data_IF_540555068403
#
_entry.id   IF_540555068403
#
_cell.length_a   1.000
_cell.length_b   1.000
_cell.length_c   1.000
_cell.angle_alpha   90.00
_cell.angle_beta   90.00
_cell.angle_gamma   90.00
#
_symmetry.space_group_name_H-M   'P 1'
#
loop_
_entity.id
_entity.type
_entity.pdbx_description
1 polymer ?
#
# COMPACT_ATOMS: atom_id res chain seq x y z
N UNK A 1 49.12 34.04 26.26
CA UNK A 1 47.89 33.95 25.06
C UNK A 1 48.86 33.71 24.53
N UNK A 2 48.87 32.24 23.65
CA UNK A 2 47.99 31.47 23.16
C UNK A 2 47.73 30.03 23.22
N UNK A 3 46.51 29.03 23.51
CA UNK A 3 46.13 27.83 24.13
C UNK A 3 46.57 27.21 22.56
N UNK A 4 47.29 25.98 22.41
CA UNK A 4 47.69 25.49 21.58
C UNK A 4 46.52 24.38 20.97
N UNK A 5 45.55 24.72 20.18
CA UNK A 5 44.88 23.91 19.40
C UNK A 5 45.21 22.61 19.00
N UNK A 6 44.09 21.27 19.52
CA UNK A 6 43.87 20.20 19.20
C UNK A 6 43.51 19.59 17.90
N UNK A 7 44.58 18.80 16.90
CA UNK A 7 44.66 18.27 15.86
C UNK A 7 42.21 17.67 16.12
N UNK A 8 41.21 18.29 15.27
CA UNK A 8 40.11 17.33 14.69
C UNK A 8 40.46 16.20 14.24
N UNK A 9 40.28 15.00 14.18
CA UNK A 9 40.52 14.00 13.75
C UNK A 9 39.17 14.10 12.93
N UNK A 10 40.19 14.10 11.57
CA UNK A 10 38.97 14.34 10.26
C UNK A 10 38.23 12.51 10.28
N UNK A 11 36.79 12.25 10.80
CA UNK A 11 36.03 11.05 10.52
C UNK A 11 36.43 10.66 9.14
N UNK A 12 36.63 9.26 8.83
CA UNK A 12 37.14 8.81 7.39
C UNK A 12 35.71 8.71 6.91
N UNK A 13 35.68 8.91 5.38
CA UNK A 13 34.91 8.82 4.87
C UNK A 13 34.02 7.02 5.30
N UNK A 14 32.59 7.48 5.90
CA UNK A 14 31.66 6.43 6.20
C UNK A 14 31.30 6.05 4.93
N UNK A 15 31.73 4.85 4.15
CA UNK A 15 31.57 3.71 3.47
C UNK A 15 29.98 4.14 3.64
N UNK A 16 28.76 4.91 2.84
CA UNK A 16 27.11 4.67 2.78
C UNK A 16 27.29 3.18 2.20
N UNK A 17 26.89 2.23 3.55
CA UNK A 17 26.19 0.96 3.05
C UNK A 17 24.92 1.10 2.65
N UNK A 18 24.75 0.19 1.76
CA UNK A 18 23.73 0.37 0.88
C UNK A 18 22.51 -0.41 1.62
N UNK A 19 21.51 0.34 2.28
CA UNK A 19 20.28 0.19 3.01
C UNK A 19 20.15 -1.28 3.24
N UNK A 20 19.48 -1.70 4.32
CA UNK A 20 20.01 -3.58 4.48
C UNK A 20 18.66 -3.57 3.98
N UNK A 21 18.58 -4.04 2.54
CA UNK A 21 17.67 -4.68 1.69
C UNK A 21 16.87 -5.83 2.45
N UNK A 22 15.72 -5.76 2.75
CA UNK A 22 14.57 -6.76 2.87
C UNK A 22 13.45 -6.99 3.74
N UNK A 23 12.47 -5.65 3.52
CA UNK A 23 10.96 -5.86 3.65
C UNK A 23 10.49 -7.07 3.14
N UNK A 24 10.85 -7.53 2.89
CA UNK A 24 10.57 -9.36 2.40
C UNK A 24 9.30 -9.52 3.10
N UNK A 25 8.14 -9.66 2.63
CA UNK A 25 6.81 -9.80 2.77
C UNK A 25 6.58 -11.81 1.98
N UNK A 26 7.05 -12.67 2.96
CA UNK A 26 6.79 -13.89 2.73
C UNK A 26 4.96 -14.18 2.88
N UNK A 27 4.28 -14.73 1.90
CA UNK A 27 3.46 -14.98 1.23
C UNK A 27 2.37 -15.44 2.68
N UNK A 28 1.84 -14.71 3.58
CA UNK A 28 0.27 -15.51 4.35
C UNK A 28 -0.58 -15.26 2.83
N UNK A 29 -0.58 -16.43 2.59
CA UNK A 29 -2.08 -17.25 2.35
C UNK A 29 -2.83 -17.69 3.07
N UNK A 30 -3.37 -16.77 3.87
CA UNK A 30 -4.65 -16.45 4.43
C UNK A 30 -5.79 -15.79 3.86
N UNK A 31 -6.22 -16.20 2.36
CA UNK A 31 -7.85 -15.26 2.47
C UNK A 31 -8.29 -14.75 3.51
N UNK A 32 -7.99 -13.42 3.73
CA UNK A 32 -8.98 -12.57 3.99
C UNK A 32 -10.33 -12.68 3.44
N UNK A 33 -10.79 -13.60 3.93
CA UNK A 33 -12.12 -13.13 3.55
C UNK A 33 -13.11 -12.09 4.16
N UNK A 34 -12.85 -11.70 2.77
CA UNK A 34 -13.35 -10.07 3.06
C UNK A 34 -13.97 -9.49 3.61
N UNK A 35 -14.19 -8.33 4.36
CA UNK A 35 -14.95 -7.61 5.05
C UNK A 35 -15.18 -6.98 3.39
N UNK A 36 -16.25 -7.87 2.62
CA UNK A 36 -16.92 -7.78 1.60
C UNK A 36 -16.48 -7.51 0.37
N UNK A 37 -15.28 -8.34 -0.17
CA UNK A 37 -15.13 -8.11 -1.97
C UNK A 37 -15.87 -8.08 -2.26
N UNK A 38 -16.59 -7.35 -3.09
CA UNK A 38 -17.60 -7.03 -4.15
C UNK A 38 -17.53 -7.80 -5.46
N UNK A 39 -18.03 -9.37 -5.62
CA UNK A 39 -17.39 -9.79 -6.67
C UNK A 39 -18.26 -9.37 -7.67
N UNK A 40 -19.38 -8.48 -7.34
CA UNK A 40 -19.87 -7.44 -8.21
C UNK A 40 -20.06 -6.23 -7.62
N UNK A 41 -19.59 -5.07 -8.19
CA UNK A 41 -19.76 -3.70 -7.32
C UNK A 41 -21.15 -2.79 -8.17
N UNK A 42 -21.97 -2.74 -7.52
CA UNK A 42 -22.64 -1.17 -8.46
C UNK A 42 -21.75 0.40 -9.11
N UNK A 43 -21.79 0.38 -10.02
CA UNK A 43 -21.35 1.39 -11.24
C UNK A 43 -21.90 2.68 -10.00
N UNK A 44 -20.48 3.79 -9.33
CA UNK A 44 -20.20 4.45 -8.93
C UNK A 44 -20.71 4.42 -7.35
N UNK A 45 -20.16 3.39 -6.47
CA UNK A 45 -20.51 2.81 -5.63
C UNK A 45 -18.77 3.17 -4.68
N UNK A 46 -19.41 3.49 -3.20
CA UNK A 46 -18.17 4.08 -2.90
C UNK A 46 -17.65 2.71 -1.64
N UNK A 47 -16.27 2.37 -1.64
CA UNK A 47 -16.28 1.22 -0.42
C UNK A 47 -14.75 1.17 0.06
N UNK A 48 -15.04 1.16 1.07
CA UNK A 48 -13.37 1.25 1.84
C UNK A 48 -12.71 -0.48 1.33
N UNK A 49 -11.08 -0.37 0.90
CA UNK A 49 -10.29 -1.66 0.78
C UNK A 49 -9.48 -1.82 2.08
N UNK A 50 -9.15 -2.57 2.74
CA UNK A 50 -8.29 -2.91 3.62
C UNK A 50 -7.55 -3.81 3.69
N UNK A 51 -6.01 -3.32 3.57
CA UNK A 51 -4.91 -4.47 3.48
C UNK A 51 -4.23 -4.72 4.94
N UNK A 52 -4.08 -5.89 5.06
CA UNK A 52 -3.51 -6.26 6.00
C UNK A 52 -1.97 -6.92 5.82
N UNK A 53 -1.05 -6.09 6.24
CA UNK A 53 0.36 -6.23 5.79
C UNK A 53 0.84 -6.59 6.63
N UNK A 54 2.20 -7.72 6.82
CA UNK A 54 2.79 -7.81 8.15
C UNK A 54 4.29 -7.36 7.94
N UNK A 55 5.05 -6.70 8.72
CA UNK A 55 6.06 -6.49 8.99
C UNK A 55 7.08 -7.82 9.19
N UNK A 56 7.89 -7.41 8.29
CA UNK A 56 9.47 -8.87 7.89
C UNK A 56 10.12 -7.84 7.53
N UNK A 57 10.50 -7.24 7.36
CA UNK A 57 12.29 -6.48 7.33
C UNK A 57 12.59 -6.59 9.05
N UNK A 58 13.85 -5.59 8.77
CA UNK A 58 14.22 -5.51 10.13
C UNK A 58 13.88 -3.77 10.68
N UNK A 59 13.44 -2.71 9.27
CA UNK A 59 13.11 -1.83 10.17
C UNK A 59 11.99 -1.75 10.42
N UNK A 60 11.68 -0.83 11.31
CA UNK A 60 10.00 -0.27 11.72
C UNK A 60 9.88 0.59 11.54
N UNK A 61 8.14 0.48 10.52
CA UNK A 61 7.45 1.01 9.75
C UNK A 61 6.92 2.16 11.25
N UNK A 62 7.29 3.70 10.99
CA UNK A 62 6.62 4.59 11.25
C UNK A 62 5.43 4.89 10.42
N UNK A 63 4.84 6.71 10.87
CA UNK A 63 3.83 7.41 10.55
C UNK A 63 4.25 8.20 8.92
N UNK A 64 5.69 8.20 8.93
CA UNK A 64 6.37 8.46 7.99
C UNK A 64 6.16 7.52 6.56
N UNK A 65 5.85 6.62 6.89
CA UNK A 65 5.93 5.76 6.13
C UNK A 65 4.36 5.61 5.14
N UNK A 66 4.09 5.21 4.14
CA UNK A 66 2.89 5.21 3.24
C UNK A 66 2.48 4.19 2.34
N UNK A 67 1.01 3.84 2.10
CA UNK A 67 0.47 3.14 1.00
C UNK A 67 0.57 4.24 -0.22
N UNK A 68 1.26 3.68 -1.21
CA UNK A 68 1.08 4.57 -2.60
C UNK A 68 0.10 3.68 -3.80
N UNK A 69 -0.73 4.44 -4.60
CA UNK A 69 -0.80 4.03 -5.89
C UNK A 69 0.35 3.68 -6.53
N UNK A 70 0.65 2.33 -6.96
CA UNK A 70 1.73 2.36 -8.22
C UNK A 70 1.08 1.73 -9.58
N UNK A 71 -0.32 1.93 -10.28
CA UNK A 71 -1.05 2.05 -11.09
C UNK A 71 -1.64 1.39 -11.58
N UNK A 72 -2.62 0.87 -12.82
CA UNK A 72 -3.68 0.24 -12.94
C UNK A 72 -5.04 1.40 -13.01
N UNK A 73 -6.36 0.97 -12.24
CA UNK A 73 -7.31 1.99 -12.27
C UNK A 73 -7.27 2.39 -10.72
N UNK A 74 -6.85 3.93 -10.40
CA UNK A 74 -6.79 4.17 -9.07
C UNK A 74 -8.19 4.80 -8.41
N UNK A 75 -9.36 4.04 -9.36
CA UNK A 75 -11.00 3.85 -8.88
C UNK A 75 -10.71 5.03 -7.82
N UNK A 76 -10.74 6.46 -7.76
CA UNK A 76 -10.92 7.43 -7.20
C UNK A 76 -10.04 7.60 -5.15
N UNK A 77 -8.96 6.49 -5.64
CA UNK A 77 -8.12 5.90 -4.27
C UNK A 77 -7.07 7.51 -4.20
N UNK A 78 -6.72 7.80 -3.20
CA UNK A 78 -5.74 8.25 -3.03
C UNK A 78 -4.30 8.56 -3.74
N UNK A 79 -3.97 8.98 -3.75
CA UNK A 79 -2.35 8.99 -4.83
C UNK A 79 -1.49 8.45 -3.91
N UNK A 80 -1.65 8.69 -2.34
CA UNK A 80 -0.93 8.21 -1.05
C UNK A 80 -1.58 7.94 -0.15
N UNK A 81 -1.92 7.59 1.17
CA UNK A 81 -2.32 6.79 2.25
C UNK A 81 -0.86 6.72 3.30
N UNK A 82 -1.36 7.64 4.70
CA UNK A 82 -0.30 7.30 5.75
C UNK A 82 -0.47 6.55 6.15
N UNK A 83 0.63 5.48 6.49
CA UNK A 83 0.54 4.67 7.98
C UNK A 83 -0.16 4.78 8.70
N UNK A 84 -0.91 4.20 9.31
CA UNK A 84 -2.22 4.77 10.81
C UNK A 84 -1.76 4.55 12.25
N UNK A 85 -0.30 4.02 12.01
CA UNK A 85 0.30 3.72 13.24
C UNK A 85 1.98 3.13 13.22
N UNK A 86 2.97 2.71 13.94
CA UNK A 86 4.53 1.94 14.22
C UNK A 86 4.16 1.27 14.15
N UNK A 87 4.87 0.17 13.41
CA UNK A 87 4.64 -1.63 13.08
C UNK A 87 5.91 -1.94 12.95
N UNK A 88 6.35 -2.67 14.26
CA UNK A 88 7.80 -3.37 14.08
C UNK A 88 7.75 -4.22 13.54
N UNK A 89 8.70 -4.53 13.20
CA UNK A 89 9.38 -6.08 12.76
C UNK A 89 8.72 -7.16 13.20
N UNK A 90 7.91 -7.93 12.57
CA UNK A 90 7.01 -9.26 12.76
C UNK A 90 5.63 -9.00 12.94
N UNK A 91 5.38 -7.51 13.05
CA UNK A 91 3.84 -6.78 13.47
C UNK A 91 2.95 -7.07 12.09
N UNK A 92 1.64 -6.68 12.45
CA UNK A 92 0.81 -6.99 11.32
C UNK A 92 0.25 -5.40 11.62
N UNK A 93 -0.54 -4.67 10.59
CA UNK A 93 -1.25 -3.16 9.92
C UNK A 93 -2.18 -3.80 9.37
N UNK A 94 -3.52 -3.11 9.63
CA UNK A 94 -4.39 -2.62 8.51
C UNK A 94 -4.62 -1.38 7.95
N UNK A 95 -4.49 -1.51 6.99
CA UNK A 95 -4.31 -0.19 5.78
C UNK A 95 -5.78 0.12 5.35
N UNK A 96 -6.82 0.93 5.54
CA UNK A 96 -7.73 1.38 4.77
C UNK A 96 -7.90 2.20 4.03
N UNK A 97 -8.03 1.92 2.85
CA UNK A 97 -8.28 2.89 1.74
C UNK A 97 -9.81 3.37 0.96
N UNK A 98 -10.76 4.36 0.63
CA UNK A 98 -11.57 4.34 0.53
C UNK A 98 -11.70 4.34 -1.26
N UNK A 99 -12.29 4.01 -1.88
CA UNK A 99 -12.13 3.65 -3.32
C UNK A 99 -13.67 3.73 -3.92
N UNK A 100 -13.87 4.03 -4.95
CA UNK A 100 -14.98 4.25 -5.70
C UNK A 100 -15.09 3.44 -7.01
N UNK A 101 -15.91 2.71 -6.91
CA UNK A 101 -16.60 1.79 -8.42
C UNK A 101 -16.52 2.59 -9.75
N UNK A 102 -16.37 2.52 -10.69
CA UNK A 102 -15.72 3.54 -11.93
C UNK A 102 -17.60 3.09 -12.57
N UNK A 103 -18.05 4.06 -13.18
CA UNK A 103 -19.58 4.46 -14.04
C UNK A 103 -20.02 3.11 -14.94
N UNK A 104 -19.02 2.47 -15.34
CA UNK A 104 -18.83 1.50 -16.29
C UNK A 104 -18.43 0.18 -16.51
N UNK A 105 -19.34 -0.68 -16.89
CA UNK A 105 -19.04 -1.89 -16.65
C UNK A 105 -17.94 -2.39 -17.11
N UNK A 106 -17.30 -3.50 -16.22
CA UNK A 106 -15.38 -3.70 -16.73
C UNK A 106 -14.91 -4.21 -15.46
N UNK A 107 -13.76 -4.42 -15.55
CA UNK A 107 -12.90 -5.40 -14.73
C UNK A 107 -12.10 -3.93 -14.15
N UNK A 108 -11.28 -3.67 -13.31
CA UNK A 108 -10.74 -3.00 -13.03
C UNK A 108 -10.25 -3.19 -11.90
N UNK A 109 -8.70 -2.96 -11.74
CA UNK A 109 -7.05 -3.68 -10.75
C UNK A 109 -6.40 -2.10 -10.53
N UNK A 110 -6.77 -1.59 -9.31
CA UNK A 110 -5.91 -1.06 -8.60
C UNK A 110 -4.30 -1.29 -7.91
N UNK A 111 -3.38 -0.64 -8.63
CA UNK A 111 -1.75 -1.63 -7.74
C UNK A 111 -1.72 -0.77 -6.87
N UNK A 112 -0.83 -1.10 -5.63
CA UNK A 112 -0.46 -0.50 -4.18
C UNK A 112 0.81 -0.86 -4.18
N UNK A 113 1.84 0.04 -3.70
CA UNK A 113 2.82 -0.32 -3.24
C UNK A 113 2.98 0.51 -1.74
N UNK A 114 4.06 0.16 -1.09
CA UNK A 114 4.40 0.72 0.29
C UNK A 114 5.78 1.80 -0.30
N UNK A 115 5.50 3.03 0.57
CA UNK A 115 6.90 3.88 0.47
C UNK A 115 7.31 4.30 1.86
N UNK A 116 8.49 4.16 1.99
CA UNK A 116 9.53 4.24 3.15
C UNK A 116 9.40 6.05 3.52
N UNK A 117 10.31 5.84 4.46
CA UNK A 117 10.70 7.71 5.28
C UNK A 117 11.20 8.33 4.25
N UNK A 118 12.34 7.76 3.43
CA UNK A 118 13.14 8.46 2.29
C UNK A 118 12.50 8.63 1.21
N UNK A 119 11.22 7.88 0.50
CA UNK A 119 10.79 8.47 -0.49
C UNK A 119 10.67 7.03 -1.51
N UNK A 120 11.89 5.85 -0.72
CA UNK A 120 11.61 4.73 -1.62
C UNK A 120 10.58 3.74 -1.89
N UNK A 121 9.97 3.18 -2.73
CA UNK A 121 8.87 2.10 -2.89
C UNK A 121 9.20 0.93 -2.88
N UNK A 122 8.65 0.38 -2.13
CA UNK A 122 9.13 -1.53 -2.12
C UNK A 122 7.10 -1.71 -1.77
N UNK A 123 7.56 -3.04 -2.78
CA UNK A 123 6.24 -4.45 -2.83
C UNK A 123 6.12 -5.35 -1.52
N UNK A 124 5.65 -6.30 -1.76
CA UNK A 124 5.89 -7.49 -1.18
C UNK A 124 6.46 -8.42 -2.01
N UNK A 125 6.12 -9.63 -1.21
CA UNK A 125 7.02 -10.93 -2.12
C UNK A 125 9.04 -10.99 -1.57
N UNK A 126 8.99 -12.24 -1.91
CA UNK A 126 11.03 -12.14 -1.67
C UNK A 126 12.03 -11.56 -1.80
N UNK A 127 11.23 -10.48 -3.30
CA UNK A 127 12.70 -9.26 -3.68
C UNK A 127 11.56 -7.94 -3.21
N UNK A 128 10.54 -7.94 -2.20
CA UNK A 128 9.71 -6.37 -2.00
C UNK A 128 9.75 -5.80 -3.33
N UNK A 129 9.65 -6.18 -4.34
CA UNK A 129 9.26 -5.44 -5.33
C UNK A 129 7.45 -5.52 -6.51
N UNK A 130 7.04 -6.48 -5.82
CA UNK A 130 5.51 -6.99 -6.25
C UNK A 130 4.38 -5.94 -5.61
N UNK A 131 3.99 -5.64 -6.25
CA UNK A 131 2.72 -4.87 -5.78
C UNK A 131 1.73 -5.52 -5.72
N UNK A 132 0.80 -5.35 -4.73
CA UNK A 132 -0.32 -6.02 -4.22
C UNK A 132 -1.51 -5.18 -4.69
N UNK A 133 -2.88 -5.56 -4.91
CA UNK A 133 -4.14 -5.38 -5.69
C UNK A 133 -5.43 -5.24 -4.88
N UNK A 134 -6.11 -4.21 -5.24
CA UNK A 134 -7.39 -4.83 -5.25
C UNK A 134 -8.01 -4.74 -6.82
N UNK A 135 -9.25 -5.51 -7.08
CA UNK A 135 -9.39 -5.96 -8.13
C UNK A 135 -11.17 -6.06 -8.00
N UNK A 136 -11.92 -5.15 -8.75
CA UNK A 136 -13.08 -5.60 -9.16
C UNK A 136 -14.25 -5.87 -10.26
N UNK A 137 -15.26 -6.29 -10.72
CA UNK A 137 -15.87 -6.41 -11.67
C UNK A 137 -16.98 -5.21 -10.95
N UNK A 138 -17.20 -4.46 -12.12
CA UNK A 138 -18.59 -3.54 -12.31
C UNK A 138 -19.31 -4.08 -13.43
N UNK A 139 -20.39 -4.15 -12.76
CA UNK A 139 -21.37 -4.63 -13.72
C UNK A 139 -22.61 -4.04 -13.41
N UNK A 140 -23.28 -2.78 -14.17
CA UNK A 140 -24.58 -2.08 -14.20
C UNK A 140 -25.59 -3.47 -13.71
N UNK A 141 -25.68 -3.68 -12.90
CA UNK A 141 -27.80 -3.57 -12.57
C UNK A 141 -28.25 -2.64 -13.75
N UNK A 142 -28.62 -3.10 -14.95
CA UNK A 142 -29.29 -2.39 -15.82
C UNK A 142 -30.70 -3.09 -15.00
N UNK A 143 -31.50 -2.53 -14.20
CA UNK A 143 -32.50 -2.02 -13.43
C UNK A 143 -33.34 -1.69 -14.38
N UNK A 144 -33.36 -1.66 -15.84
CA UNK A 144 -34.55 -1.09 -16.21
C UNK A 144 -35.06 -3.05 -15.50
N UNK A 145 -35.41 -2.48 -14.45
CA UNK A 145 -36.57 -3.33 -14.07
C UNK A 145 -37.93 -3.03 -15.53
N UNK A 146 -37.91 -3.66 -16.34
CA UNK A 146 -39.12 -3.35 -17.18
C UNK A 146 -40.36 -4.84 -15.84
N UNK A 147 -41.02 -3.41 -15.28
CA UNK A 147 -42.38 -4.26 -14.42
C UNK A 147 -42.87 -3.19 -14.99
N UNK A 148 -43.26 -3.93 -16.21
CA UNK A 148 -45.03 -3.53 -16.59
C UNK A 148 -44.58 -1.91 -17.10
N UNK A 149 -44.60 -1.53 -18.49
CA UNK A 149 -45.80 -1.64 -19.02
C UNK A 149 -47.09 -2.18 -18.85
N UNK A 150 -48.16 -1.49 -18.17
CA UNK A 150 -49.30 -1.62 -18.30
C UNK A 150 -50.24 -0.41 -18.56
#
# INVERSE_FOLDING_TARGET
MTIAGSPSATNPPVLQSPAPQSSVMRRNSRRTSPTRTAASSRASTTFVKIWRIKNVGTCTWSTSYALVFAGGDAMGGPAAAGMPGTVFPGQYIEIPVTLSSPNKDGSYTGYWKLRNASGATFGIGAQADTAFWVKIKVAGTCACRLQLCR
#
